data_IF_805977323746
#
_entry.id   IF_805977323746
#
_cell.length_a   1.000
_cell.length_b   1.000
_cell.length_c   1.000
_cell.angle_alpha   90.00
_cell.angle_beta   90.00
_cell.angle_gamma   90.00
#
_symmetry.space_group_name_H-M   'P 1'
#
loop_
_entity.id
_entity.type
_entity.pdbx_description
1 polymer ?
#
# COMPACT_ATOMS: atom_id res chain seq x y z
N UNK A 1 6.71 -10.33 5.21
CA UNK A 1 6.62 -9.57 4.44
C UNK A 1 4.88 -9.08 4.34
N UNK A 2 4.14 -9.13 5.50
CA UNK A 2 3.10 -9.22 5.25
C UNK A 2 2.20 -7.52 5.70
N UNK A 3 3.61 -6.92 6.52
CA UNK A 3 2.70 -5.84 7.20
C UNK A 3 2.07 -4.54 6.56
N UNK A 4 2.90 -4.76 5.12
CA UNK A 4 2.87 -3.44 4.61
C UNK A 4 1.38 -3.56 3.34
N UNK A 5 0.97 -4.72 3.42
CA UNK A 5 -0.63 -4.79 2.43
C UNK A 5 -1.67 -4.12 3.28
N UNK A 6 -2.05 -3.40 4.26
CA UNK A 6 -3.01 -3.37 4.68
C UNK A 6 -3.68 -1.91 4.25
N UNK A 7 -2.96 -1.30 3.57
CA UNK A 7 -3.17 0.40 3.07
C UNK A 7 -3.16 -0.37 1.40
N UNK A 8 -2.88 -1.13 1.13
CA UNK A 8 -3.43 -1.00 -0.61
C UNK A 8 -3.97 -1.58 -0.88
N UNK A 9 -5.25 -1.12 -2.15
CA UNK A 9 -6.42 -0.80 -2.36
C UNK A 9 -6.47 -1.82 -3.84
N UNK A 10 -7.13 -2.72 -4.27
CA UNK A 10 -7.44 -3.27 -5.91
C UNK A 10 -8.46 -2.49 -6.58
N UNK A 11 -8.11 -1.97 -7.87
CA UNK A 11 -8.94 -0.85 -8.47
C UNK A 11 -9.00 -2.02 -9.90
N UNK A 12 -10.76 -1.97 -10.31
CA UNK A 12 -10.80 -2.52 -11.25
C UNK A 12 -10.98 -1.26 -12.21
N UNK A 13 -10.91 -1.25 -13.77
CA UNK A 13 -11.88 -0.15 -14.64
C UNK A 13 -11.96 -0.94 -16.16
N UNK A 14 -13.09 -1.04 -16.36
CA UNK A 14 -13.31 -1.07 -17.71
C UNK A 14 -13.14 0.02 -18.65
N UNK A 15 -13.06 -0.53 -19.72
CA UNK A 15 -12.83 1.03 -20.68
C UNK A 15 -14.17 0.71 -21.49
N UNK A 16 -14.37 1.43 -22.38
CA UNK A 16 -15.28 1.84 -23.24
C UNK A 16 -15.33 0.56 -24.22
N UNK A 17 -14.42 0.00 -24.85
CA UNK A 17 -13.93 -1.04 -26.00
C UNK A 17 -14.02 -2.25 -25.05
N UNK A 18 -14.45 -2.10 -23.19
CA UNK A 18 -14.47 -3.26 -22.96
C UNK A 18 -13.45 -4.41 -22.77
N UNK A 19 -11.96 -3.85 -22.67
CA UNK A 19 -10.90 -3.99 -22.49
C UNK A 19 -10.94 -3.88 -20.63
N UNK A 20 -10.58 -4.99 -19.66
CA UNK A 20 -10.42 -4.74 -18.05
C UNK A 20 -9.39 -4.84 -17.39
N UNK A 21 -9.06 -3.81 -16.58
CA UNK A 21 -7.69 -3.65 -16.15
C UNK A 21 -8.07 -3.59 -14.66
N UNK A 22 -7.33 -4.61 -13.82
CA UNK A 22 -7.07 -4.34 -12.23
C UNK A 22 -5.99 -4.40 -11.82
N UNK A 23 -5.29 -3.32 -10.49
CA UNK A 23 -4.09 -3.15 -10.32
C UNK A 23 -4.28 -3.39 -8.88
N UNK A 24 -3.60 -3.20 -8.18
CA UNK A 24 -2.85 -3.66 -6.85
C UNK A 24 -1.68 -2.95 -6.20
N UNK A 25 -1.74 -1.72 -5.67
CA UNK A 25 -0.93 -0.82 -5.28
C UNK A 25 -0.72 -0.17 -6.43
N UNK A 26 -1.21 0.48 -7.37
CA UNK A 26 -1.01 0.49 -8.80
C UNK A 26 0.36 -0.37 -10.03
N UNK A 27 0.04 -1.28 -9.43
CA UNK A 27 0.82 -2.54 -10.61
C UNK A 27 -0.13 -3.09 -10.99
N UNK A 28 -0.09 -3.81 -12.35
CA UNK A 28 -1.44 -4.51 -12.46
C UNK A 28 -1.36 -5.66 -11.89
N UNK A 29 -2.29 -6.16 -11.90
CA UNK A 29 -3.18 -7.53 -11.21
C UNK A 29 -2.49 -8.91 -11.90
N UNK A 30 -1.55 -9.78 -11.33
CA UNK A 30 -1.26 -10.79 -12.26
C UNK A 30 -2.54 -11.73 -12.64
N UNK A 31 -2.93 -12.27 -13.45
CA UNK A 31 -3.93 -13.10 -13.71
C UNK A 31 -4.14 -14.45 -13.11
N UNK A 32 -2.52 -15.30 -13.00
CA UNK A 32 -2.45 -16.63 -12.51
C UNK A 32 -2.99 -17.54 -12.41
N UNK A 33 -3.01 -17.49 -14.13
CA UNK A 33 -3.20 -18.56 -15.25
C UNK A 33 -2.44 -20.13 -14.34
N UNK A 34 -1.02 -19.60 -14.36
CA UNK A 34 -0.02 -20.59 -13.64
C UNK A 34 -0.71 -22.06 -12.73
N UNK A 35 -1.55 -21.10 -11.48
CA UNK A 35 -2.07 -22.02 -10.44
C UNK A 35 -3.53 -21.91 -10.39
N UNK A 36 -4.59 -21.33 -11.07
CA UNK A 36 -6.32 -21.50 -11.21
C UNK A 36 -6.20 -21.29 -12.70
N UNK A 37 -6.54 -22.09 -14.22
CA UNK A 37 -6.63 -22.04 -15.24
C UNK A 37 -7.93 -22.10 -15.23
N UNK A 38 -8.96 -21.35 -14.87
CA UNK A 38 -10.43 -21.62 -15.26
C UNK A 38 -10.85 -20.81 -15.88
N UNK A 39 -10.57 -19.47 -16.33
CA UNK A 39 -10.65 -18.56 -17.35
C UNK A 39 -9.61 -18.31 -18.21
N UNK A 40 -9.96 -18.41 -19.45
CA UNK A 40 -9.46 -18.20 -20.77
C UNK A 40 -9.64 -16.40 -21.29
N UNK A 41 -10.30 -15.78 -20.82
CA UNK A 41 -10.63 -14.31 -21.27
C UNK A 41 -10.21 -13.35 -20.09
N UNK A 42 -9.15 -13.87 -19.41
CA UNK A 42 -9.16 -12.78 -18.10
C UNK A 42 -9.97 -12.46 -17.42
N UNK A 43 -10.01 -11.05 -16.62
CA UNK A 43 -10.73 -10.47 -15.35
C UNK A 43 -12.39 -10.26 -16.16
N UNK A 44 -12.94 -10.66 -14.81
CA UNK A 44 -14.32 -9.93 -14.95
C UNK A 44 -15.33 -9.70 -13.84
N UNK A 45 -16.04 -8.92 -13.78
CA UNK A 45 -16.48 -8.05 -11.91
C UNK A 45 -17.98 -8.25 -12.17
N UNK A 46 -19.00 -7.84 -11.38
CA UNK A 46 -20.51 -7.85 -11.53
C UNK A 46 -21.19 -8.89 -11.78
N UNK A 47 -20.84 -10.44 -11.77
CA UNK A 47 -21.16 -11.41 -12.17
C UNK A 47 -20.89 -12.50 -11.31
N UNK A 48 -21.23 -13.92 -11.43
CA UNK A 48 -20.73 -15.41 -11.03
C UNK A 48 -19.85 -15.89 -12.09
N UNK A 49 -19.37 -15.45 -13.17
CA UNK A 49 -18.80 -15.98 -14.29
C UNK A 49 -17.34 -16.74 -13.68
N UNK A 50 -16.72 -17.44 -14.93
CA UNK A 50 -15.42 -18.09 -14.48
C UNK A 50 -14.07 -17.25 -14.71
N UNK A 51 -14.71 -15.62 -15.41
CA UNK A 51 -13.78 -14.63 -15.50
C UNK A 51 -13.72 -13.91 -13.83
N UNK A 52 -14.60 -14.21 -13.26
CA UNK A 52 -15.12 -12.97 -11.89
C UNK A 52 -14.58 -13.82 -10.94
N UNK A 53 -14.13 -15.34 -11.06
CA UNK A 53 -13.78 -16.64 -10.26
C UNK A 53 -12.53 -16.50 -10.08
N UNK A 54 -11.86 -15.82 -11.60
CA UNK A 54 -10.65 -15.64 -12.05
C UNK A 54 -9.56 -14.13 -11.36
N UNK A 55 -10.66 -13.12 -11.20
CA UNK A 55 -10.32 -12.23 -9.83
C UNK A 55 -10.20 -12.38 -8.66
N UNK A 56 -11.43 -13.03 -8.34
CA UNK A 56 -11.79 -13.69 -6.57
C UNK A 56 -10.60 -14.29 -6.44
N UNK A 57 -9.98 -15.46 -7.33
CA UNK A 57 -8.94 -16.08 -6.94
C UNK A 57 -7.43 -15.28 -6.57
N UNK A 58 -6.84 -14.54 -7.58
CA UNK A 58 -6.08 -13.49 -8.06
C UNK A 58 -5.84 -12.48 -6.63
N UNK A 59 -7.30 -12.31 -6.39
CA UNK A 59 -7.30 -11.05 -5.00
C UNK A 59 -7.10 -11.75 -3.82
N UNK A 60 -7.54 -12.90 -3.58
CA UNK A 60 -7.72 -13.95 -2.54
C UNK A 60 -5.96 -14.26 -2.29
N UNK A 61 -4.93 -14.62 -3.38
CA UNK A 61 -4.04 -15.28 -3.58
C UNK A 61 -2.96 -14.33 -3.25
N UNK A 62 -3.36 -12.97 -3.55
CA UNK A 62 -2.54 -11.63 -3.00
C UNK A 62 -2.59 -11.34 -2.14
N UNK A 63 -3.51 -11.56 -0.65
CA UNK A 63 -3.41 -11.04 0.61
C UNK A 63 -3.10 -12.85 1.37
N UNK A 64 -3.42 -14.24 0.92
CA UNK A 64 -3.58 -15.48 1.53
C UNK A 64 -2.56 -16.48 0.77
N UNK A 65 -2.73 -18.06 1.02
CA UNK A 65 -2.35 -18.77 0.79
C UNK A 65 -2.66 -19.42 -0.47
N UNK A 66 -2.50 -19.96 -1.46
CA UNK A 66 -3.03 -20.77 -2.43
C UNK A 66 -4.02 -21.67 -2.49
N UNK A 67 -4.16 -22.27 -1.18
CA UNK A 67 -5.15 -23.27 -0.89
C UNK A 67 -6.28 -22.70 -0.53
N UNK A 68 -6.26 -21.54 0.10
CA UNK A 68 -7.01 -20.52 0.87
C UNK A 68 -8.14 -19.90 -0.13
N UNK A 69 -7.24 -19.76 -1.03
CA UNK A 69 -7.73 -18.87 -2.12
C UNK A 69 -8.25 -19.66 -3.23
N UNK A 70 -8.39 -21.02 -3.65
CA UNK A 70 -8.75 -21.85 -4.36
C UNK A 70 -10.24 -22.37 -3.86
N UNK A 71 -10.26 -22.87 -1.95
CA UNK A 71 -11.36 -23.69 -1.61
C UNK A 71 -12.24 -22.07 -1.52
N UNK A 72 -11.96 -20.33 -1.31
CA UNK A 72 -12.85 -20.16 -0.79
C UNK A 72 -13.36 -18.76 -2.03
N UNK A 73 -13.11 -19.14 -3.52
CA UNK A 73 -13.51 -18.50 -4.37
C UNK A 73 -14.58 -18.20 -5.05
N UNK A 74 -15.29 -19.55 -4.52
CA UNK A 74 -16.60 -19.37 -5.64
C UNK A 74 -17.34 -18.51 -4.48
N UNK A 75 -17.25 -18.78 -2.95
CA UNK A 75 -17.95 -17.60 -1.44
C UNK A 75 -17.32 -16.58 -2.04
N UNK A 76 -16.10 -16.16 -2.27
CA UNK A 76 -15.24 -14.80 -2.60
C UNK A 76 -16.42 -14.13 -3.48
N UNK A 77 -16.18 -14.74 -4.92
CA UNK A 77 -17.00 -14.16 -6.04
C UNK A 77 -18.47 -13.85 -5.67
N UNK A 78 -19.36 -14.70 -5.06
CA UNK A 78 -20.60 -14.30 -4.63
C UNK A 78 -20.98 -13.15 -3.40
N UNK A 79 -20.22 -12.92 -2.82
CA UNK A 79 -20.49 -12.21 -1.56
C UNK A 79 -19.80 -10.55 -2.36
N UNK A 80 -18.75 -10.53 -2.76
CA UNK A 80 -17.96 -9.21 -2.93
C UNK A 80 -18.15 -9.06 -4.37
N UNK A 81 -17.45 -9.96 -5.21
CA UNK A 81 -17.09 -9.64 -6.77
C UNK A 81 -18.34 -9.34 -7.83
N UNK A 82 -19.32 -10.48 -7.09
CA UNK A 82 -20.79 -10.15 -8.09
C UNK A 82 -21.32 -8.45 -7.82
N UNK A 83 -20.81 -7.67 -6.23
CA UNK A 83 -21.43 -7.32 -6.50
C UNK A 83 -20.98 -5.36 -6.60
N UNK A 84 -19.73 -5.94 -7.38
CA UNK A 84 -18.87 -5.00 -8.27
C UNK A 84 -19.60 -4.38 -9.94
N UNK A 85 -20.46 -3.95 -9.64
CA UNK A 85 -21.51 -3.89 -11.02
C UNK A 85 -20.94 -2.20 -11.72
N UNK A 86 -20.12 -1.63 -11.22
CA UNK A 86 -19.59 -0.39 -12.04
C UNK A 86 -18.77 -0.56 -12.17
N UNK A 87 -18.26 0.63 -13.64
CA UNK A 87 -17.45 0.62 -14.52
C UNK A 87 -15.44 0.74 -13.62
N UNK A 88 -16.12 1.21 -12.45
CA UNK A 88 -14.81 1.81 -11.97
C UNK A 88 -15.38 0.69 -10.46
N UNK A 89 -14.44 0.49 -9.76
CA UNK A 89 -14.65 0.12 -8.48
C UNK A 89 -13.42 -0.10 -7.50
N UNK A 90 -13.14 0.10 -6.65
CA UNK A 90 -11.63 0.08 -5.15
C UNK A 90 -12.39 -1.03 -4.23
N UNK A 91 -11.81 -1.55 -3.58
CA UNK A 91 -11.68 -2.47 -2.95
C UNK A 91 -10.24 -2.76 -2.00
N UNK A 92 -10.40 -2.47 -0.68
CA UNK A 92 -9.26 -2.30 0.27
C UNK A 92 -8.66 -3.57 0.95
N UNK A 93 -7.86 -3.79 0.89
CA UNK A 93 -6.89 -4.55 1.44
C UNK A 93 -7.55 -5.05 2.68
N UNK A 94 -7.56 -4.43 3.76
CA UNK A 94 -8.45 -4.55 4.86
C UNK A 94 -9.79 -5.11 4.90
N UNK A 95 -10.58 -4.53 3.87
CA UNK A 95 -11.66 -5.04 3.78
C UNK A 95 -11.72 -6.84 2.99
N UNK A 96 -10.84 -7.04 1.94
CA UNK A 96 -10.43 -8.28 1.95
C UNK A 96 -10.26 -9.44 3.14
N UNK A 97 -9.30 -8.73 3.71
CA UNK A 97 -8.66 -9.49 5.12
C UNK A 97 -9.45 -9.94 6.04
N UNK A 98 -10.69 -9.11 6.42
CA UNK A 98 -11.84 -8.89 7.22
C UNK A 98 -12.73 -10.35 6.84
N UNK A 99 -13.06 -10.11 5.45
CA UNK A 99 -13.65 -11.02 4.69
C UNK A 99 -13.08 -12.72 4.72
N UNK A 100 -12.01 -12.57 4.77
CA UNK A 100 -11.38 -13.62 5.11
C UNK A 100 -11.50 -13.92 6.34
N UNK A 101 -10.78 -13.45 7.40
CA UNK A 101 -11.13 -13.56 8.46
C UNK A 101 -12.26 -14.12 9.38
N UNK A 102 -13.71 -13.49 8.74
CA UNK A 102 -14.65 -14.39 8.92
C UNK A 102 -14.88 -15.58 7.94
N UNK A 103 -14.74 -15.60 7.17
CA UNK A 103 -15.60 -16.74 6.33
C UNK A 103 -14.47 -18.27 6.46
N UNK A 104 -12.98 -18.11 6.76
CA UNK A 104 -12.05 -18.93 6.71
C UNK A 104 -11.82 -19.49 7.91
N UNK A 105 -12.50 -20.42 8.52
CA UNK A 105 -11.81 -21.17 9.60
C UNK A 105 -10.36 -20.93 9.38
N UNK A 106 -9.85 -20.38 9.73
CA UNK A 106 -8.26 -20.27 10.36
C UNK A 106 -7.92 -21.27 11.45
N UNK A 107 -7.86 -22.48 11.42
CA UNK A 107 -6.92 -23.45 12.31
C UNK A 107 -5.60 -22.40 12.67
N UNK A 108 -5.59 -21.76 14.17
CA UNK A 108 -4.39 -21.52 14.61
C UNK A 108 -3.49 -21.48 13.96
N UNK A 109 -2.07 -20.65 13.58
CA UNK A 109 -1.28 -20.52 14.12
C UNK A 109 -0.77 -19.05 14.32
N UNK A 110 -1.34 -18.43 15.86
CA UNK A 110 -1.23 -17.16 16.79
C UNK A 110 0.27 -17.29 16.78
N UNK A 111 1.41 -16.49 16.71
CA UNK A 111 1.59 -15.14 18.06
C UNK A 111 2.53 -14.15 17.32
N UNK A 112 2.63 -13.25 18.26
CA UNK A 112 1.59 -12.52 19.00
C UNK A 112 1.86 -11.08 18.63
N UNK A 113 0.63 -10.26 18.86
CA UNK A 113 0.51 -9.10 18.82
C UNK A 113 0.57 -8.43 19.91
N UNK A 114 2.13 -7.16 20.01
CA UNK A 114 1.82 -6.53 21.78
C UNK A 114 1.29 -5.19 21.51
N UNK A 115 0.17 -4.93 22.18
CA UNK A 115 -0.70 -3.93 21.32
C UNK A 115 0.40 -3.00 22.57
N UNK A 116 0.82 -1.95 22.49
CA UNK A 116 1.15 -0.78 23.06
C UNK A 116 -0.32 0.55 22.86
N UNK A 117 -1.35 -0.08 23.81
CA UNK A 117 -1.95 1.50 24.32
C UNK A 117 -0.87 2.92 24.91
N UNK A 118 -1.15 3.72 24.39
CA UNK A 118 -1.29 4.86 25.37
C UNK A 118 -2.36 6.00 25.25
N UNK A 119 -3.16 5.91 25.83
CA UNK A 119 -3.95 7.57 26.28
C UNK A 119 -3.04 8.24 27.03
N UNK A 120 -3.65 9.79 26.77
CA UNK A 120 -3.63 10.48 28.23
C UNK A 120 -2.94 11.89 28.52
N UNK A 121 -3.05 12.60 28.19
CA UNK A 121 -3.09 14.18 29.33
C UNK A 121 -2.04 15.09 29.51
N UNK A 122 -3.44 16.02 29.68
CA UNK A 122 -2.53 17.68 29.42
C UNK A 122 -1.53 17.96 30.41
N UNK A 123 -0.78 19.07 29.90
CA UNK A 123 -0.51 20.41 30.03
C UNK A 123 0.16 20.30 31.70
N UNK A 124 0.90 21.80 32.19
CA UNK A 124 1.39 22.98 31.27
C UNK A 124 3.21 23.40 31.61
N UNK A 125 3.58 23.68 30.94
CA UNK A 125 4.73 24.56 31.31
C UNK A 125 5.64 25.95 30.02
N UNK A 126 5.66 26.49 30.89
CA UNK A 126 6.04 28.00 29.79
C UNK A 126 7.64 28.05 29.21
N UNK A 127 7.11 28.44 28.03
CA UNK A 127 8.04 29.25 26.79
C UNK A 127 9.32 29.53 27.00
N UNK A 128 10.03 29.01 25.86
CA UNK A 128 10.74 30.56 25.14
C UNK A 128 10.52 30.37 23.32
N UNK A 129 10.05 31.89 23.23
CA UNK A 129 9.35 32.10 21.43
C UNK A 129 10.18 30.91 20.79
N UNK A 130 9.34 30.65 20.24
CA UNK A 130 10.25 30.03 18.53
C UNK A 130 9.58 29.75 17.39
N UNK A 131 10.09 30.59 16.21
CA UNK A 131 9.14 30.76 15.00
C UNK A 131 8.43 29.93 14.33
N UNK A 132 6.85 29.91 13.88
CA UNK A 132 6.30 29.37 13.21
C UNK A 132 7.56 28.75 12.13
N UNK A 133 6.81 27.30 12.87
CA UNK A 133 8.14 26.04 11.83
C UNK A 133 7.46 25.87 10.44
N UNK A 134 7.95 25.83 9.59
CA UNK A 134 7.44 25.67 8.20
C UNK A 134 7.17 24.10 7.78
N UNK A 135 6.66 23.37 7.53
CA UNK A 135 6.56 22.16 7.19
C UNK A 135 7.75 21.44 6.17
N UNK A 136 7.98 22.43 4.94
CA UNK A 136 8.76 22.02 4.28
C UNK A 136 10.20 21.90 4.44
N UNK A 137 10.72 23.26 5.40
CA UNK A 137 11.79 22.91 6.70
C UNK A 137 12.17 22.00 7.42
N UNK A 138 10.36 21.45 7.79
CA UNK A 138 11.28 20.56 8.87
C UNK A 138 11.74 18.97 8.09
N UNK A 139 10.70 18.89 6.80
CA UNK A 139 11.19 18.10 6.22
C UNK A 139 13.08 17.92 5.55
N UNK A 140 13.42 19.07 5.20
CA UNK A 140 14.23 19.58 4.76
C UNK A 140 15.65 19.24 5.93
N UNK A 141 15.52 19.51 7.24
CA UNK A 141 16.07 19.32 8.08
C UNK A 141 16.10 17.72 8.54
N UNK A 142 14.74 17.10 8.22
CA UNK A 142 15.01 15.76 8.72
C UNK A 142 16.06 14.87 7.57
N UNK A 143 15.40 15.19 6.45
CA UNK A 143 16.17 14.20 5.35
C UNK A 143 17.74 14.94 5.03
N UNK A 144 18.53 15.81 6.12
CA UNK A 144 19.59 16.77 5.70
C UNK A 144 19.61 17.04 4.05
N UNK A 145 18.73 17.48 3.63
CA UNK A 145 18.71 18.31 2.21
C UNK A 145 18.18 19.59 2.40
N UNK A 146 18.67 19.99 0.86
CA UNK A 146 18.38 21.24 0.86
C UNK A 146 17.18 21.75 -0.29
N UNK A 147 16.06 22.51 -0.40
CA UNK A 147 15.34 22.44 -0.77
C UNK A 147 15.04 22.91 -2.11
N UNK A 148 16.03 22.80 -3.13
CA UNK A 148 16.66 22.86 -4.11
C UNK A 148 16.70 21.17 -4.67
N UNK A 149 17.47 20.53 -3.95
CA UNK A 149 18.17 19.08 -3.23
C UNK A 149 16.28 18.06 -3.87
N UNK A 150 15.54 18.68 -2.64
CA UNK A 150 14.19 18.37 -2.53
C UNK A 150 13.39 18.91 -3.82
N UNK A 151 13.48 19.65 -4.39
CA UNK A 151 13.03 20.02 -5.99
C UNK A 151 13.64 19.20 -7.00
N UNK A 152 15.16 18.71 -6.61
CA UNK A 152 15.46 18.14 -7.98
C UNK A 152 14.72 16.41 -8.01
N UNK A 153 15.03 15.81 -6.54
CA UNK A 153 14.89 14.71 -6.34
C UNK A 153 12.46 14.47 -6.76
N UNK A 154 12.15 15.62 -6.50
CA UNK A 154 10.68 15.50 -6.65
C UNK A 154 10.34 15.73 -7.88
N UNK A 155 11.45 16.36 -8.83
CA UNK A 155 11.47 16.55 -10.60
C UNK A 155 10.67 17.81 -10.74
N UNK A 156 10.44 18.47 -9.66
CA UNK A 156 9.53 20.02 -9.42
C UNK A 156 10.25 20.99 -9.53
N UNK A 157 9.73 22.30 -10.24
CA UNK A 157 10.69 23.62 -10.20
C UNK A 157 10.72 24.28 -8.94
N UNK A 158 12.03 24.67 -8.26
CA UNK A 158 12.27 25.07 -7.15
C UNK A 158 11.23 26.55 -6.63
N UNK A 159 10.69 26.53 -7.66
CA UNK A 159 9.64 28.02 -7.09
C UNK A 159 8.62 27.16 -6.85
N UNK A 160 8.56 26.04 -6.97
CA UNK A 160 6.79 25.31 -6.15
C UNK A 160 7.30 24.66 -5.09
N UNK A 161 8.66 24.63 -4.97
CA UNK A 161 8.90 23.73 -3.02
C UNK A 161 9.07 25.17 -2.36
N UNK A 162 9.53 25.87 -3.04
CA UNK A 162 9.12 27.65 -2.34
C UNK A 162 8.22 27.95 -1.77
N UNK A 163 7.16 28.04 -2.90
CA UNK A 163 5.87 28.08 -2.74
C UNK A 163 5.02 27.48 -1.42
N UNK A 164 5.30 25.87 -1.07
CA UNK A 164 4.64 25.35 -0.59
C UNK A 164 5.69 25.72 0.77
N UNK A 165 6.65 25.90 0.77
CA UNK A 165 7.39 26.80 2.20
C UNK A 165 6.66 28.09 2.42
N UNK A 166 6.58 28.82 1.71
CA UNK A 166 5.87 30.29 2.11
C UNK A 166 4.46 30.04 2.39
N UNK A 167 3.60 29.47 1.51
CA UNK A 167 1.93 28.87 1.91
C UNK A 167 1.70 27.40 3.38
N UNK A 168 2.89 26.82 3.91
CA UNK A 168 3.03 25.95 4.61
C UNK A 168 2.10 24.68 4.19
N UNK A 169 1.89 24.61 3.00
CA UNK A 169 0.88 23.21 2.31
C UNK A 169 1.49 22.66 1.34
N UNK A 170 1.96 21.68 1.62
CA UNK A 170 2.28 20.59 0.95
C UNK A 170 1.29 20.01 0.31
N UNK A 171 1.12 20.11 -1.36
CA UNK A 171 0.15 19.19 -2.13
C UNK A 171 -0.05 17.72 -1.72
N UNK A 172 -1.42 17.08 -1.88
CA UNK A 172 -1.20 15.42 -1.32
C UNK A 172 -0.29 14.64 -1.82
N UNK A 173 -0.27 15.12 -3.27
CA UNK A 173 0.61 13.98 -4.23
C UNK A 173 2.40 14.62 -3.43
N UNK A 174 2.99 15.70 -3.29
CA UNK A 174 3.86 16.06 -2.59
C UNK A 174 4.22 15.71 -1.23
N UNK A 175 3.00 15.56 -0.26
CA UNK A 175 3.53 14.83 0.74
C UNK A 175 3.61 13.23 0.84
N UNK A 176 3.04 12.76 -0.24
CA UNK A 176 3.55 11.34 -0.54
C UNK A 176 4.42 10.93 -1.15
N UNK A 177 4.97 11.69 -2.40
CA UNK A 177 6.46 11.56 -2.48
C UNK A 177 7.63 11.45 -1.63
N UNK A 178 7.15 12.70 -0.75
CA UNK A 178 8.69 12.92 0.56
C UNK A 178 8.48 11.58 1.37
N UNK A 179 7.17 10.85 1.26
CA UNK A 179 7.06 10.36 2.64
C UNK A 179 7.63 8.73 2.16
N UNK A 180 7.61 8.74 0.80
CA UNK A 180 7.97 7.67 -0.19
C UNK A 180 9.46 7.80 -0.05
N UNK A 181 9.81 9.04 -0.57
CA UNK A 181 11.61 8.89 -0.26
C UNK A 181 12.45 8.67 1.04
N UNK A 182 11.51 8.98 2.08
CA UNK A 182 12.08 9.23 3.74
C UNK A 182 12.01 7.95 3.84
N UNK A 183 11.11 7.09 3.04
CA UNK A 183 10.97 5.55 3.76
C UNK A 183 12.02 4.95 3.33
N UNK A 184 12.13 5.13 1.84
CA UNK A 184 13.33 4.69 0.86
C UNK A 184 14.83 4.91 1.09
N UNK A 185 15.05 5.85 2.19
CA UNK A 185 16.19 6.20 2.69
C UNK A 185 16.32 5.24 3.71
N UNK A 186 15.55 4.98 4.32
CA UNK A 186 15.38 4.57 5.89
C UNK A 186 15.21 2.57 5.50
N UNK A 187 15.20 2.18 4.21
CA UNK A 187 15.60 1.41 3.71
C UNK A 187 16.31 0.82 3.53
N UNK A 188 16.93 2.27 2.42
CA UNK A 188 18.63 1.97 2.26
C UNK A 188 19.90 1.76 3.34
N UNK A 189 19.53 2.29 4.46
CA UNK A 189 20.05 1.96 5.74
C UNK A 189 20.24 0.76 6.36
N UNK A 190 18.90 0.08 6.07
CA UNK A 190 18.52 -1.06 6.77
C UNK A 190 19.64 -2.41 5.81
N UNK A 191 19.54 -2.15 4.50
CA UNK A 191 19.95 -3.00 3.40
C UNK A 191 21.65 -3.12 3.37
N UNK A 192 22.14 -1.04 3.78
CA UNK A 192 23.64 -1.10 3.88
C UNK A 192 23.57 -1.89 5.58
N UNK A 193 23.37 -1.86 6.27
CA UNK A 193 23.84 -2.38 7.22
C UNK A 193 23.59 -3.83 7.32
N UNK A 194 23.04 -4.58 6.94
CA UNK A 194 22.78 -5.63 6.64
C UNK A 194 24.38 -6.45 5.54
N UNK A 195 24.51 -5.67 4.43
CA UNK A 195 25.93 -5.61 3.72
C UNK A 195 27.20 -5.04 4.33
N UNK A 196 27.46 -4.45 5.55
CA UNK A 196 28.11 -4.40 6.35
C UNK A 196 28.67 -5.39 7.58
N UNK A 197 27.22 -6.02 7.78
CA UNK A 197 26.80 -6.99 8.50
C UNK A 197 27.71 -8.52 7.96
N UNK A 198 27.18 -8.48 6.68
CA UNK A 198 27.90 -9.97 5.64
C UNK A 198 29.34 -9.67 5.43
N UNK A 199 29.85 -8.65 4.75
CA UNK A 199 30.99 -8.19 4.88
C UNK A 199 31.93 -8.56 5.87
N UNK A 200 31.91 -8.01 7.30
CA UNK A 200 32.67 -8.79 8.57
C UNK A 200 32.66 -10.32 8.90
N UNK A 201 31.54 -10.82 8.49
CA UNK A 201 31.34 -12.62 8.57
C UNK A 201 32.03 -13.11 7.54
N UNK A 202 32.46 -12.47 6.19
CA UNK A 202 33.08 -12.80 5.28
C UNK A 202 34.87 -12.66 5.81
N UNK A 203 34.58 -11.67 6.42
CA UNK A 203 36.29 -11.39 6.50
C UNK A 203 36.65 -12.33 7.86
N UNK A 204 36.11 -12.60 8.34
CA UNK A 204 36.36 -13.47 9.54
C UNK A 204 36.51 -14.68 9.25
#
# INVERSE_FOLDING_TARGET
>A
MAIVMNNHVFKGHRTLLGNKFVTYGELELPTRFDNYPKSKNGFDWGNSSIGANQLAFSILFQLSSQELAEKYVEQFTHDVVRGLHTRDWILSASDVLEWIEKNCDIVQQKEPETKVKVKAANNPAKKPKKQKSNIVKDICKELDITQKQLAEILEVPEGTVSSWAVKNEIPRLGKKAIEFYMKSQKNQKIVDSYRSFIELLQAS
#
